data_IF_593426285883
#
_entry.id   IF_593426285883
#
_cell.length_a   1.000
_cell.length_b   1.000
_cell.length_c   1.000
_cell.angle_alpha   90.00
_cell.angle_beta   90.00
_cell.angle_gamma   90.00
#
_symmetry.space_group_name_H-M   'P 1'
#
loop_
_entity.id
_entity.type
_entity.pdbx_description
1 polymer ?
#
# COMPACT_ATOMS: atom_id res chain seq x y z
N UNK A 1 3.30 10.34 -6.68
CA UNK A 1 5.07 10.22 -6.16
C UNK A 1 5.51 12.22 -6.88
N UNK A 2 5.38 12.66 -7.73
CA UNK A 2 5.83 13.72 -8.25
C UNK A 2 5.02 14.93 -7.69
N UNK A 3 5.26 14.87 -6.24
CA UNK A 3 4.67 16.06 -5.60
C UNK A 3 5.36 16.86 -4.77
N UNK A 4 5.13 18.21 -4.09
CA UNK A 4 5.77 18.31 -3.13
C UNK A 4 5.81 18.05 -2.11
N UNK A 5 4.60 17.34 -1.57
CA UNK A 5 4.45 16.78 -0.08
C UNK A 5 6.07 15.08 -0.39
N UNK A 6 6.00 14.11 -1.44
CA UNK A 6 6.75 13.76 -1.59
C UNK A 6 8.58 14.25 -1.38
N UNK A 7 8.55 15.45 -2.04
CA UNK A 7 10.27 16.25 -1.52
C UNK A 7 10.46 16.60 -0.09
N UNK A 8 8.96 17.28 0.62
CA UNK A 8 9.23 17.65 1.83
C UNK A 8 9.36 15.94 2.65
N UNK A 9 8.94 15.02 2.22
CA UNK A 9 9.09 13.85 3.13
C UNK A 9 10.42 12.91 3.06
N UNK A 10 11.35 12.91 1.94
CA UNK A 10 12.41 12.62 1.63
C UNK A 10 13.52 14.10 2.34
N UNK A 11 13.43 14.00 3.10
CA UNK A 11 14.20 15.09 4.19
C UNK A 11 16.01 14.89 3.56
N UNK A 12 15.93 13.77 4.00
CA UNK A 12 17.26 13.26 4.03
C UNK A 12 18.02 13.60 2.21
N UNK A 13 16.81 13.78 1.69
CA UNK A 13 17.43 13.75 -0.04
C UNK A 13 17.33 15.60 -0.39
N UNK A 14 18.26 15.82 -0.77
CA UNK A 14 17.76 17.10 -1.75
C UNK A 14 17.02 16.69 -2.88
N UNK A 15 16.27 17.86 -3.38
CA UNK A 15 15.50 17.91 -4.37
C UNK A 15 15.17 18.84 -5.37
N UNK A 16 14.57 18.74 -6.58
CA UNK A 16 14.65 19.95 -7.25
C UNK A 16 13.41 20.02 -8.09
N UNK A 17 12.87 20.59 -8.81
CA UNK A 17 11.51 20.23 -9.65
C UNK A 17 12.04 20.86 -11.30
N UNK A 18 12.19 19.95 -11.96
CA UNK A 18 12.51 20.11 -13.40
C UNK A 18 11.31 20.46 -14.09
N UNK A 19 11.15 21.04 -15.41
CA UNK A 19 10.16 21.48 -16.17
C UNK A 19 10.13 22.13 -17.84
N UNK A 20 9.75 21.27 -19.15
CA UNK A 20 9.80 22.11 -20.13
C UNK A 20 8.63 22.72 -19.93
N UNK A 21 8.93 24.30 -20.60
CA UNK A 21 7.34 25.06 -21.29
C UNK A 21 7.80 24.93 -22.26
N UNK A 22 6.50 25.18 -23.11
CA UNK A 22 6.53 24.84 -24.79
C UNK A 22 5.19 26.35 -25.00
N UNK A 23 5.05 27.39 -25.52
CA UNK A 23 4.22 28.37 -25.72
C UNK A 23 3.66 28.68 -24.44
N UNK A 24 4.57 28.72 -23.32
CA UNK A 24 3.73 29.13 -21.93
C UNK A 24 3.46 28.06 -21.27
N UNK A 25 3.06 27.17 -21.25
CA UNK A 25 2.72 25.93 -21.15
C UNK A 25 3.24 24.92 -20.59
N UNK A 26 3.37 24.10 -19.42
CA UNK A 26 4.06 23.30 -19.03
C UNK A 26 3.46 21.58 -20.24
N UNK A 27 4.99 21.11 -20.76
CA UNK A 27 4.64 20.18 -21.07
C UNK A 27 5.27 19.19 -20.71
N UNK A 28 6.14 19.12 -19.95
CA UNK A 28 7.21 18.05 -18.92
C UNK A 28 7.38 18.55 -17.31
N UNK A 29 7.24 17.69 -16.60
CA UNK A 29 7.55 17.78 -15.38
C UNK A 29 8.29 16.94 -14.83
N UNK A 30 9.53 17.32 -13.55
CA UNK A 30 10.02 16.31 -13.29
C UNK A 30 10.41 16.41 -11.40
N UNK A 31 9.98 15.74 -10.62
CA UNK A 31 10.78 15.95 -8.77
C UNK A 31 11.79 15.05 -9.14
N UNK A 32 12.94 15.97 -9.40
CA UNK A 32 14.53 14.86 -9.00
C UNK A 32 15.11 14.68 -7.69
N UNK A 33 14.84 13.36 -6.97
CA UNK A 33 15.55 13.42 -5.74
C UNK A 33 16.83 13.30 -5.68
N UNK A 34 18.07 13.95 -5.16
CA UNK A 34 19.25 13.85 -4.93
C UNK A 34 19.67 12.82 -3.41
N UNK A 35 20.37 11.58 -3.45
CA UNK A 35 20.78 11.29 -2.46
C UNK A 35 22.14 11.06 -2.18
N UNK A 36 23.01 11.59 -1.19
CA UNK A 36 24.14 11.64 -0.97
C UNK A 36 24.46 10.24 -1.31
N UNK A 37 26.05 10.42 -1.83
CA UNK A 37 26.94 9.60 -1.61
C UNK A 37 28.22 9.53 -1.13
N UNK A 38 28.90 8.76 -0.90
CA UNK A 38 30.37 8.77 -0.12
C UNK A 38 31.21 9.95 -1.37
N UNK A 39 32.25 10.35 -1.10
CA UNK A 39 32.81 11.40 -2.11
C UNK A 39 32.39 12.93 -2.40
N UNK A 40 31.12 12.87 -2.05
CA UNK A 40 30.98 14.40 -2.14
C UNK A 40 29.89 13.59 -3.59
N UNK A 41 29.54 12.99 -4.39
CA UNK A 41 28.24 12.45 -5.37
C UNK A 41 27.44 12.13 -4.41
N UNK A 42 26.12 12.13 -5.77
CA UNK A 42 25.37 11.72 -5.68
C UNK A 42 24.03 10.60 -6.19
N UNK A 43 23.24 9.82 -6.18
CA UNK A 43 22.29 9.18 -6.89
C UNK A 43 21.37 9.48 -6.84
N UNK A 44 20.84 10.16 -8.31
CA UNK A 44 19.44 11.17 -8.56
C UNK A 44 18.46 9.99 -9.22
N UNK A 45 17.06 10.34 -8.81
CA UNK A 45 15.84 9.58 -8.74
C UNK A 45 14.44 10.40 -8.85
N UNK A 46 13.67 9.81 -9.86
CA UNK A 46 12.47 10.34 -10.43
C UNK A 46 11.65 9.51 -10.46
N UNK A 47 10.97 9.33 -8.80
CA UNK A 47 9.92 8.79 -8.66
C UNK A 47 8.52 9.16 -9.74
N UNK A 48 8.41 7.55 -9.79
CA UNK A 48 7.23 7.52 -10.47
C UNK A 48 6.85 8.64 -11.59
N UNK A 49 8.12 9.41 -12.59
CA UNK A 49 8.21 10.29 -13.40
C UNK A 49 9.46 9.82 -14.43
N UNK A 50 9.54 10.63 -14.93
CA UNK A 50 8.86 12.37 -15.54
C UNK A 50 7.43 12.34 -15.78
N UNK A 51 6.67 13.21 -15.92
CA UNK A 51 5.37 13.32 -16.39
C UNK A 51 5.73 14.41 -17.67
N UNK A 52 5.29 13.39 -19.12
CA UNK A 52 5.43 14.01 -20.19
C UNK A 52 4.78 12.70 -21.45
N UNK A 53 4.41 13.32 -22.24
CA UNK A 53 4.06 12.67 -23.39
C UNK A 53 5.64 11.72 -23.90
N UNK A 54 5.71 10.35 -23.35
CA UNK A 54 6.93 9.44 -23.69
C UNK A 54 6.42 8.92 -25.51
N UNK A 55 5.56 9.39 -26.11
CA UNK A 55 5.27 9.07 -27.84
C UNK A 55 5.87 10.41 -28.84
N UNK A 56 6.18 11.42 -27.89
CA UNK A 56 6.81 12.57 -28.29
C UNK A 56 8.40 11.76 -28.25
N UNK A 57 9.10 11.66 -29.32
CA UNK A 57 10.37 11.78 -29.53
C UNK A 57 11.16 12.42 -28.99
N UNK A 58 11.09 13.75 -29.45
CA UNK A 58 12.09 15.29 -29.38
C UNK A 58 11.82 15.38 -28.29
N UNK A 59 10.65 15.22 -27.51
CA UNK A 59 10.58 16.10 -26.07
C UNK A 59 11.18 14.91 -25.33
N UNK A 60 11.04 13.83 -25.44
CA UNK A 60 11.55 12.50 -25.08
C UNK A 60 13.15 12.72 -24.90
N UNK A 61 13.47 12.95 -25.97
CA UNK A 61 14.90 13.09 -25.84
C UNK A 61 15.68 14.66 -25.33
N UNK A 62 15.04 15.59 -25.64
CA UNK A 62 15.01 16.82 -24.84
C UNK A 62 15.20 16.52 -23.49
N UNK A 63 14.21 16.29 -22.95
CA UNK A 63 13.89 16.14 -21.18
C UNK A 63 14.81 15.26 -20.48
N UNK A 64 14.96 14.40 -21.12
CA UNK A 64 15.89 12.83 -20.74
C UNK A 64 17.11 13.78 -20.73
N UNK A 65 17.69 14.33 -21.78
CA UNK A 65 19.09 15.07 -21.57
C UNK A 65 19.35 15.96 -20.95
N UNK A 66 18.26 16.76 -20.73
CA UNK A 66 17.94 18.22 -19.63
C UNK A 66 18.62 17.38 -18.61
N UNK A 67 17.40 16.49 -17.85
CA UNK A 67 17.42 15.98 -16.71
C UNK A 67 19.30 15.28 -16.28
N UNK A 68 19.87 14.41 -17.57
CA UNK A 68 20.78 14.22 -17.35
C UNK A 68 21.67 15.21 -17.23
N UNK A 69 22.01 16.13 -18.35
CA UNK A 69 22.98 16.83 -18.06
C UNK A 69 22.53 17.88 -16.33
N UNK A 70 21.62 17.57 -15.97
CA UNK A 70 21.03 18.33 -14.50
C UNK A 70 21.84 17.66 -13.32
N UNK A 71 21.60 16.60 -13.63
CA UNK A 71 21.86 15.17 -12.58
C UNK A 71 23.32 15.30 -12.30
N UNK A 72 24.07 15.53 -13.81
CA UNK A 72 25.84 15.66 -13.87
C UNK A 72 26.00 16.69 -13.10
N UNK A 73 25.42 18.32 -13.26
CA UNK A 73 26.06 19.34 -12.49
C UNK A 73 25.95 19.09 -10.98
N UNK A 74 24.75 18.31 -10.51
CA UNK A 74 24.56 17.90 -9.29
C UNK A 74 25.53 16.46 -8.29
N UNK A 75 26.69 16.12 -9.68
CA UNK A 75 27.12 15.30 -9.52
C UNK A 75 27.23 13.89 -9.44
N UNK A 76 25.92 13.94 -10.13
CA UNK A 76 24.91 12.32 -9.94
C UNK A 76 26.15 11.61 -10.39
N UNK A 77 26.00 10.02 -10.05
CA UNK A 77 26.91 8.67 -11.16
C UNK A 77 26.00 7.95 -11.87
N UNK A 78 24.70 8.39 -12.00
CA UNK A 78 23.96 7.90 -12.22
C UNK A 78 22.15 8.89 -12.33
N UNK A 79 21.16 8.70 -13.09
CA UNK A 79 19.69 9.24 -12.95
C UNK A 79 18.82 7.95 -13.20
N UNK A 80 18.27 7.60 -12.46
CA UNK A 80 17.14 6.74 -12.11
C UNK A 80 15.76 7.17 -12.22
N UNK A 81 14.97 6.70 -13.17
CA UNK A 81 13.41 6.65 -12.88
C UNK A 81 12.51 5.87 -13.31
N UNK A 82 11.21 5.26 -12.99
CA UNK A 82 10.31 4.84 -13.15
C UNK A 82 9.16 5.40 -13.33
N UNK A 83 8.70 5.86 -14.83
CA UNK A 83 7.31 6.30 -15.27
C UNK A 83 6.34 5.24 -14.85
N UNK A 84 5.10 6.40 -14.70
CA UNK A 84 4.22 5.63 -14.06
C UNK A 84 3.02 5.21 -15.78
N UNK A 85 3.92 4.41 -16.72
CA UNK A 85 3.47 4.03 -17.39
C UNK A 85 2.70 2.78 -17.04
N UNK A 86 1.43 2.23 -17.61
CA UNK A 86 0.99 1.42 -17.77
C UNK A 86 1.25 0.53 -18.87
N UNK A 87 1.82 -0.55 -18.60
CA UNK A 87 1.95 -1.40 -19.80
C UNK A 87 0.30 -2.19 -20.51
N UNK A 88 -0.59 -2.87 -19.27
CA UNK A 88 -1.90 -3.49 -19.19
C UNK A 88 -2.22 -3.64 -17.75
N UNK A 89 -3.31 -3.83 -17.55
CA UNK A 89 -4.54 -4.06 -17.09
C UNK A 89 -4.54 -5.14 -16.98
N UNK A 90 -4.99 -6.19 -16.03
CA UNK A 90 -5.61 -7.15 -16.34
C UNK A 90 -6.32 -7.56 -14.84
N UNK A 91 -7.39 -8.74 -14.83
CA UNK A 91 -8.64 -9.05 -14.05
C UNK A 91 -8.86 -9.62 -14.12
N UNK A 92 -8.78 -10.91 -13.15
CA UNK A 92 -9.63 -12.44 -13.81
C UNK A 92 -8.49 -13.31 -14.81
N UNK A 93 -6.99 -13.05 -14.77
CA UNK A 93 -6.44 -13.73 -15.58
C UNK A 93 -6.36 -12.94 -17.22
N UNK A 94 -7.19 -12.35 -17.07
CA UNK A 94 -7.72 -11.70 -18.56
C UNK A 94 -7.23 -9.83 -18.37
N UNK A 95 -6.85 -9.93 -20.09
CA UNK A 95 -6.13 -8.52 -20.28
C UNK A 95 -7.35 -7.84 -19.99
N UNK A 96 -8.02 -6.01 -19.32
CA UNK A 96 -8.66 -5.48 -19.86
C UNK A 96 -8.64 -4.30 -20.75
N UNK A 97 -6.63 -3.92 -20.65
CA UNK A 97 -6.35 -3.22 -21.34
C UNK A 97 -4.71 -3.34 -21.65
N UNK A 98 -4.27 -2.82 -22.45
CA UNK A 98 -2.50 -3.00 -22.85
C UNK A 98 -2.47 -1.93 -23.80
N UNK A 99 -1.27 -1.04 -23.47
CA UNK A 99 -0.86 -0.32 -24.20
C UNK A 99 -0.28 -0.92 -25.57
N UNK A 100 -1.23 0.44 -26.53
CA UNK A 100 -0.51 0.20 -28.17
C UNK A 100 0.76 0.56 -28.47
N UNK A 101 1.18 1.94 -27.50
CA UNK A 101 1.82 2.60 -28.51
C UNK A 101 3.25 2.31 -27.06
N UNK A 102 3.49 1.13 -26.47
CA UNK A 102 4.59 0.45 -25.70
C UNK A 102 5.76 0.41 -26.85
N UNK A 103 5.66 -0.12 -27.56
CA UNK A 103 7.21 -0.09 -28.24
C UNK A 103 7.83 0.88 -28.74
N UNK A 104 7.10 2.36 -29.34
CA UNK A 104 7.46 3.30 -29.35
C UNK A 104 8.39 4.24 -27.84
N UNK A 105 7.06 4.29 -27.27
CA UNK A 105 7.80 4.87 -26.09
C UNK A 105 9.08 3.72 -25.99
N UNK A 106 9.19 2.83 -25.55
CA UNK A 106 10.68 2.12 -25.19
C UNK A 106 11.91 2.64 -26.31
N UNK A 107 11.10 2.64 -27.41
CA UNK A 107 12.12 3.04 -28.83
C UNK A 107 12.51 4.30 -27.99
N UNK A 108 11.80 5.24 -27.89
CA UNK A 108 11.78 6.89 -27.69
C UNK A 108 13.02 7.02 -26.35
N UNK A 109 12.74 6.47 -25.03
CA UNK A 109 13.01 6.42 -24.22
C UNK A 109 14.52 5.73 -24.30
N UNK A 110 14.99 4.18 -24.86
CA UNK A 110 16.05 4.37 -25.22
C UNK A 110 17.20 5.10 -26.55
N UNK A 111 16.41 5.65 -27.39
CA UNK A 111 17.12 6.27 -28.48
C UNK A 111 17.30 7.62 -27.54
N UNK A 112 16.84 8.83 -26.39
CA UNK A 112 17.49 9.13 -25.43
C UNK A 112 18.49 8.53 -24.44
N UNK A 113 18.88 7.41 -24.31
CA UNK A 113 19.96 6.92 -23.38
C UNK A 113 19.54 5.94 -22.62
N UNK A 114 18.45 5.71 -22.15
CA UNK A 114 17.50 5.22 -20.82
C UNK A 114 18.03 3.73 -20.90
N UNK A 115 18.78 3.50 -20.42
CA UNK A 115 18.89 1.66 -20.33
C UNK A 115 18.15 1.28 -19.27
N UNK A 116 16.69 0.00 -19.88
CA UNK A 116 16.02 -0.36 -19.36
C UNK A 116 16.84 -2.49 -19.18
N UNK A 117 16.99 -2.11 -17.28
CA UNK A 117 17.28 -3.68 -17.18
C UNK A 117 16.40 -5.10 -17.06
N UNK A 118 14.95 -4.44 -18.00
CA UNK A 118 14.28 -6.00 -17.99
C UNK A 118 13.09 -6.05 -16.96
N UNK A 119 12.18 -6.62 -17.90
CA UNK A 119 10.76 -6.66 -16.81
C UNK A 119 10.88 -8.36 -15.74
N UNK A 120 10.79 -7.66 -14.85
CA UNK A 120 11.17 -8.65 -13.87
C UNK A 120 9.61 -8.92 -12.63
N UNK A 121 9.45 -9.85 -12.33
CA UNK A 121 7.78 -10.30 -11.83
C UNK A 121 8.27 -10.16 -10.08
N UNK A 122 10.11 -9.91 -9.67
CA UNK A 122 9.55 -10.06 -7.99
C UNK A 122 9.82 -8.67 -8.09
N UNK A 123 9.11 -8.39 -6.44
CA UNK A 123 8.41 -7.59 -5.81
C UNK A 123 9.64 -5.98 -5.32
N UNK A 124 10.67 -7.39 -4.85
CA UNK A 124 11.67 -5.87 -4.66
C UNK A 124 13.28 -6.37 -5.26
N UNK A 125 12.67 -6.51 -7.12
CA UNK A 125 13.83 -6.15 -7.92
C UNK A 125 13.85 -4.85 -8.46
N UNK A 126 13.05 -3.61 -8.61
CA UNK A 126 13.05 -2.75 -9.02
C UNK A 126 12.39 -1.84 -7.67
N UNK A 127 13.19 -0.35 -7.55
CA UNK A 127 12.70 0.43 -6.49
C UNK A 127 11.20 1.14 -6.34
N UNK A 128 10.23 0.65 -7.42
CA UNK A 128 8.75 0.99 -6.75
C UNK A 128 8.85 -0.44 -7.64
N UNK A 129 7.89 -1.27 -7.30
CA UNK A 129 6.84 -2.46 -7.51
C UNK A 129 6.49 -2.28 -9.05
N UNK A 130 6.71 -3.70 -9.74
CA UNK A 130 5.65 -3.21 -11.20
C UNK A 130 4.69 -3.51 -11.07
N UNK A 131 4.29 -4.49 -10.68
CA UNK A 131 3.01 -4.78 -10.50
C UNK A 131 2.17 -4.24 -8.99
N UNK A 132 0.73 -3.68 -9.51
CA UNK A 132 0.18 -3.08 -8.26
C UNK A 132 -1.25 -3.98 -8.32
N UNK A 133 -2.12 -3.70 -7.09
CA UNK A 133 -3.21 -3.85 -6.92
C UNK A 133 -3.94 -2.91 -6.87
N UNK A 134 -5.00 -2.69 -7.80
CA UNK A 134 -5.73 -1.43 -6.97
C UNK A 134 -7.09 -1.82 -7.64
N UNK A 135 -8.16 -1.38 -7.27
CA UNK A 135 -9.17 -1.31 -6.94
C UNK A 135 -9.70 0.31 -7.75
N UNK A 136 -10.85 -0.10 -8.66
CA UNK A 136 -11.44 1.32 -9.05
C UNK A 136 -13.28 1.29 -8.64
N UNK A 137 -14.16 1.99 -8.95
CA UNK A 137 -15.43 2.52 -8.33
C UNK A 137 -16.42 1.46 -7.68
N UNK A 138 -16.32 0.81 -9.32
CA UNK A 138 -16.90 -0.88 -9.53
C UNK A 138 -16.98 -1.81 -8.68
N UNK A 139 -15.56 -2.14 -7.59
CA UNK A 139 -15.59 -2.41 -6.65
C UNK A 139 -16.34 -2.73 -5.41
N UNK A 140 -16.87 -1.68 -5.19
CA UNK A 140 -17.79 -1.37 -4.13
C UNK A 140 -19.26 -2.30 -4.30
N UNK A 141 -19.68 -2.76 -5.01
CA UNK A 141 -21.31 -3.19 -5.92
C UNK A 141 -21.04 -4.60 -6.33
N UNK A 142 -19.78 -5.14 -6.11
CA UNK A 142 -19.30 -6.54 -6.43
C UNK A 142 -18.02 -7.13 -5.58
N UNK A 143 -18.27 -7.02 -4.63
CA UNK A 143 -17.02 -7.36 -3.39
C UNK A 143 -17.67 -8.93 -3.54
N UNK A 144 -16.58 -9.73 -3.87
CA UNK A 144 -17.11 -11.36 -3.25
C UNK A 144 -17.38 -11.32 -1.79
N UNK A 145 -17.84 -12.79 -1.75
CA UNK A 145 -19.11 -13.05 -0.93
C UNK A 145 -18.65 -13.10 0.33
N UNK A 146 -17.35 -13.83 0.18
CA UNK A 146 -16.48 -13.93 1.42
C UNK A 146 -15.82 -12.63 2.25
N UNK A 147 -15.50 -11.51 1.20
CA UNK A 147 -15.28 -10.34 1.37
C UNK A 147 -16.46 -9.37 2.67
N UNK A 148 -18.11 -9.82 1.85
CA UNK A 148 -18.80 -9.01 2.15
C UNK A 148 -19.48 -9.62 3.57
N UNK A 149 -19.00 -11.01 3.65
CA UNK A 149 -18.65 -11.67 5.12
C UNK A 149 -18.51 -11.24 6.20
N UNK A 150 -17.33 -11.15 5.67
CA UNK A 150 -15.98 -10.43 7.25
C UNK A 150 -16.46 -9.25 7.14
N UNK A 151 -16.57 -7.93 6.36
CA UNK A 151 -17.51 -6.39 6.73
C UNK A 151 -18.41 -6.76 7.53
N UNK A 152 -19.72 -7.23 7.27
CA UNK A 152 -20.61 -7.96 7.65
C UNK A 152 -20.27 -8.26 9.67
N UNK A 153 -19.54 -9.21 9.69
CA UNK A 153 -18.92 -9.30 10.76
C UNK A 153 -18.01 -8.30 11.32
N UNK A 154 -17.38 -7.49 10.90
CA UNK A 154 -16.77 -5.99 11.99
C UNK A 154 -17.85 -5.21 11.98
N UNK A 155 -18.64 -4.98 11.52
CA UNK A 155 -19.84 -4.71 11.48
C UNK A 155 -20.71 -4.84 12.86
N UNK A 156 -20.84 -6.55 12.82
CA UNK A 156 -21.49 -7.10 13.96
C UNK A 156 -20.73 -7.09 15.62
N UNK A 157 -19.17 -6.77 15.32
CA UNK A 157 -18.07 -6.88 16.17
C UNK A 157 -18.28 -5.18 16.84
N UNK A 158 -19.05 -4.41 16.35
CA UNK A 158 -19.06 -2.89 16.74
C UNK A 158 -17.94 -2.02 15.65
N UNK A 159 -17.43 -3.00 15.37
CA UNK A 159 -15.98 -2.07 14.27
C UNK A 159 -16.12 -1.21 13.54
N UNK A 160 -15.75 0.41 13.92
CA UNK A 160 -16.00 1.86 13.14
C UNK A 160 -14.51 1.51 12.53
N UNK A 161 -14.58 3.00 11.19
CA UNK A 161 -13.87 3.47 10.33
C UNK A 161 -13.46 4.48 10.92
N UNK A 162 -13.03 5.39 10.97
CA UNK A 162 -12.70 6.74 11.92
C UNK A 162 -11.78 7.34 10.81
N UNK A 163 -12.11 8.28 10.45
CA UNK A 163 -11.10 9.30 9.76
C UNK A 163 -10.42 10.09 10.67
N UNK A 164 -9.31 10.60 10.95
CA UNK A 164 -8.23 11.11 12.06
C UNK A 164 -7.46 12.19 11.28
N UNK A 165 -7.56 13.34 11.98
CA UNK A 165 -5.93 14.22 11.65
C UNK A 165 -4.83 13.50 12.30
N UNK A 166 -3.94 14.02 12.18
CA UNK A 166 -2.51 14.31 12.51
C UNK A 166 -2.38 13.83 14.29
N UNK A 167 -3.15 14.39 15.20
CA UNK A 167 -3.59 14.56 16.52
C UNK A 167 -3.74 13.06 17.17
N UNK A 168 -3.63 11.57 16.17
CA UNK A 168 -4.27 10.49 16.39
C UNK A 168 -3.32 9.81 15.48
N UNK A 169 -1.98 10.08 14.58
CA UNK A 169 -1.42 9.45 14.03
C UNK A 169 -0.38 8.81 15.04
N UNK A 170 -0.13 8.94 16.57
CA UNK A 170 0.21 8.26 17.36
C UNK A 170 -0.13 6.68 17.79
N UNK A 171 -1.22 6.40 17.84
CA UNK A 171 -2.41 5.29 17.84
C UNK A 171 -2.00 4.75 16.87
N UNK A 172 -2.00 5.30 15.40
CA UNK A 172 -1.72 4.21 13.92
C UNK A 172 -0.16 3.46 14.35
N UNK A 173 0.62 4.63 14.71
CA UNK A 173 2.10 4.06 14.59
C UNK A 173 2.09 2.38 15.68
N UNK A 174 1.32 2.53 17.16
CA UNK A 174 1.10 1.55 17.81
C UNK A 174 0.53 0.35 16.85
N UNK A 175 -0.05 0.98 16.31
CA UNK A 175 -1.19 -0.50 15.33
C UNK A 175 -0.09 -1.24 14.31
N UNK A 176 1.27 0.22 13.69
CA UNK A 176 2.04 -0.58 13.09
C UNK A 176 3.25 -1.41 13.74
N UNK A 177 3.35 -0.88 15.19
CA UNK A 177 4.32 -2.01 15.74
C UNK A 177 4.14 -3.53 16.18
N UNK A 178 2.42 -3.98 16.33
CA UNK A 178 1.96 -4.85 16.24
C UNK A 178 2.15 -6.02 15.21
N UNK A 179 2.16 -4.93 13.45
CA UNK A 179 2.60 -5.83 12.47
C UNK A 179 4.26 -5.63 12.19
N UNK A 180 5.26 -5.22 12.65
CA UNK A 180 6.75 -5.36 12.84
C UNK A 180 6.73 -6.30 13.69
N UNK A 181 6.77 -6.71 15.08
CA UNK A 181 6.35 -7.64 16.12
C UNK A 181 6.19 -8.89 15.04
N UNK A 182 5.11 -9.14 14.81
CA UNK A 182 4.77 -10.22 14.28
C UNK A 182 5.32 -10.60 12.88
N UNK A 183 5.83 -9.62 11.86
CA UNK A 183 6.23 -9.94 10.85
C UNK A 183 8.28 -9.97 11.32
N UNK A 184 8.68 -9.70 11.76
CA UNK A 184 9.99 -9.74 12.42
C UNK A 184 10.51 -8.42 11.23
N UNK A 185 9.85 -7.23 11.36
CA UNK A 185 10.32 -6.69 10.01
C UNK A 185 10.63 -4.97 10.70
N UNK A 186 11.32 -4.09 10.00
CA UNK A 186 10.86 -2.54 10.29
C UNK A 186 10.27 -2.11 9.51
N UNK A 187 9.42 -1.26 9.71
CA UNK A 187 8.72 -0.23 8.66
C UNK A 187 9.24 0.87 8.86
N UNK A 188 8.78 2.01 9.13
CA UNK A 188 9.01 3.02 9.69
C UNK A 188 9.10 3.92 11.26
N UNK A 189 9.61 4.68 11.42
CA UNK A 189 9.63 5.24 12.75
C UNK A 189 8.02 6.20 12.86
N UNK A 190 8.04 6.31 14.41
CA UNK A 190 7.24 7.24 14.49
C UNK A 190 6.84 8.34 14.02
N UNK A 191 8.35 9.11 14.01
CA UNK A 191 7.94 10.36 13.63
C UNK A 191 8.07 10.71 11.80
N UNK A 192 8.46 9.25 11.14
CA UNK A 192 8.17 9.19 9.88
C UNK A 192 6.53 9.76 9.23
N UNK A 193 5.89 8.70 10.34
CA UNK A 193 4.27 9.09 9.87
C UNK A 193 3.59 10.25 10.40
N UNK A 194 4.19 10.72 11.26
CA UNK A 194 4.11 12.67 11.73
C UNK A 194 4.33 13.19 10.41
N UNK A 195 5.71 13.35 9.88
CA UNK A 195 6.36 14.17 8.76
C UNK A 195 5.61 13.84 7.59
N UNK A 196 4.93 12.13 7.59
CA UNK A 196 3.93 12.00 6.01
C UNK A 196 2.69 13.16 5.94
N UNK A 197 1.71 13.36 7.36
CA UNK A 197 0.67 13.41 7.39
C UNK A 197 0.80 15.56 7.22
N UNK A 198 2.24 15.67 7.94
CA UNK A 198 2.25 17.03 7.87
C UNK A 198 3.14 17.02 6.47
N UNK A 199 3.31 16.42 5.78
CA UNK A 199 4.05 16.54 4.38
C UNK A 199 2.65 16.73 3.28
N UNK A 200 1.95 15.91 3.49
CA UNK A 200 0.43 15.70 2.40
C UNK A 200 -0.78 16.54 3.25
N UNK A 201 -0.73 16.76 4.11
CA UNK A 201 -1.83 17.35 4.71
C UNK A 201 -3.00 16.80 3.75
N UNK A 202 -3.82 17.82 3.84
CA UNK A 202 -5.57 17.23 3.18
C UNK A 202 -5.51 16.34 1.74
N UNK A 203 -4.23 15.76 1.57
CA UNK A 203 -4.30 14.39 0.53
C UNK A 203 -4.00 13.36 1.45
N UNK A 204 -3.15 13.32 2.44
CA UNK A 204 -3.28 11.97 3.68
C UNK A 204 -4.44 11.96 4.09
N UNK A 205 -4.74 10.47 4.25
CA UNK A 205 -5.74 9.67 4.82
C UNK A 205 -5.19 9.38 5.95
N UNK A 206 -5.57 9.55 7.74
CA UNK A 206 -5.38 8.30 8.41
C UNK A 206 -7.21 7.72 8.50
N UNK A 207 -6.76 6.36 7.97
CA UNK A 207 -8.14 5.94 8.73
C UNK A 207 -8.02 4.92 10.42
N UNK A 208 -8.53 4.98 11.33
CA UNK A 208 -8.50 4.43 12.71
C UNK A 208 -9.42 3.43 12.34
N UNK A 209 -9.53 1.82 12.54
CA UNK A 209 -10.54 0.95 12.85
C UNK A 209 -10.91 0.76 14.69
N UNK A 210 -11.95 1.43 15.32
CA UNK A 210 -12.20 0.99 16.64
C UNK A 210 -13.28 0.50 16.93
N UNK A 211 -13.00 -0.37 18.37
CA UNK A 211 -14.50 -1.20 18.57
C UNK A 211 -14.25 -0.65 20.24
N UNK A 212 -15.62 -0.86 20.02
CA UNK A 212 -16.42 -0.45 21.37
C UNK A 212 -17.15 -1.55 22.17
N UNK A 213 -15.71 -2.26 22.89
CA UNK A 213 -16.06 -3.93 23.71
C UNK A 213 -16.89 -3.53 24.59
N UNK A 214 -17.07 -2.22 25.45
CA UNK A 214 -18.60 -1.77 26.04
C UNK A 214 -20.00 -2.24 25.77
N UNK A 215 -20.11 -1.18 24.36
CA UNK A 215 -21.31 -1.56 23.69
C UNK A 215 -21.14 -3.05 23.21
N UNK A 216 -20.70 -3.92 22.85
CA UNK A 216 -20.59 -5.24 21.88
C UNK A 216 -20.85 -6.14 23.60
N UNK A 217 -19.69 -6.12 24.48
CA UNK A 217 -20.83 -7.14 25.52
C UNK A 217 -22.07 -6.97 25.94
N UNK A 218 -22.56 -5.49 26.28
CA UNK A 218 -23.79 -5.31 26.19
C UNK A 218 -24.68 -5.82 25.85
N UNK A 219 -24.64 -5.79 24.20
CA UNK A 219 -25.41 -6.54 23.60
C UNK A 219 -25.18 -8.06 23.41
N UNK A 220 -24.45 -8.37 22.90
CA UNK A 220 -23.87 -9.99 23.38
C UNK A 220 -24.46 -10.64 24.43
N UNK A 221 -24.10 -10.06 25.97
CA UNK A 221 -24.89 -10.34 27.02
C UNK A 221 -26.60 -10.70 26.89
N UNK A 222 -27.50 -9.67 26.09
CA UNK A 222 -28.41 -9.58 26.05
C UNK A 222 -29.13 -10.41 25.27
N UNK A 223 -28.28 -10.51 24.02
CA UNK A 223 -28.50 -11.87 23.00
C UNK A 223 -28.54 -13.33 23.75
N UNK A 224 -27.31 -13.26 24.38
CA UNK A 224 -27.26 -14.67 25.11
C UNK A 224 -28.21 -15.05 26.36
N UNK A 225 -29.19 -13.72 26.92
CA UNK A 225 -29.91 -14.40 27.58
C UNK A 225 -31.30 -14.54 27.54
N UNK A 226 -31.25 -13.70 26.16
CA UNK A 226 -32.45 -14.18 25.00
C UNK A 226 -32.27 -15.49 24.72
N UNK A 227 -31.31 -16.40 24.13
CA UNK A 227 -31.16 -17.06 23.79
C UNK A 227 -31.42 -18.34 24.79
N UNK A 228 -31.34 -17.99 25.86
CA UNK A 228 -31.22 -18.92 27.32
C UNK A 228 -32.81 -18.86 27.07
N UNK A 229 -33.72 -17.87 27.34
CA UNK A 229 -35.12 -18.18 27.32
C UNK A 229 -35.50 -18.70 26.21
N UNK A 230 -35.27 -18.62 25.26
CA UNK A 230 -35.67 -19.23 24.09
C UNK A 230 -35.68 -20.70 24.26
N UNK A 231 -34.46 -21.06 24.52
CA UNK A 231 -34.06 -22.49 25.25
C UNK A 231 -35.01 -22.85 25.92
N UNK A 232 -35.58 -22.49 27.31
CA UNK A 232 -36.89 -22.94 28.31
C UNK A 232 -38.07 -23.13 27.31
N UNK A 233 -38.23 -22.51 26.43
CA UNK A 233 -39.62 -22.23 25.61
C UNK A 233 -39.68 -23.08 24.48
N UNK A 234 -38.52 -24.32 23.87
CA UNK A 234 -38.49 -25.08 23.11
C UNK A 234 -38.82 -26.90 23.26
N UNK A 235 -40.08 -27.31 22.70
CA UNK A 235 -40.24 -28.34 23.54
C UNK A 235 -39.43 -29.55 23.36
N UNK A 236 -38.85 -30.46 24.40
CA UNK A 236 -38.29 -31.32 24.03
C UNK A 236 -38.01 -32.26 22.66
N UNK A 237 -39.00 -32.66 22.42
CA UNK A 237 -39.52 -33.22 21.14
C UNK A 237 -38.81 -32.77 20.04
N UNK A 238 -39.19 -31.59 19.71
CA UNK A 238 -38.37 -30.75 18.92
C UNK A 238 -36.63 -30.56 19.31
N UNK A 239 -36.17 -31.83 18.49
CA UNK A 239 -34.57 -31.87 19.37
C UNK A 239 -33.62 -31.61 18.08
N UNK A 240 -34.20 -31.21 16.69
CA UNK A 240 -33.07 -30.68 15.90
C UNK A 240 -32.80 -28.79 16.42
N UNK A 241 -34.08 -28.47 16.74
CA UNK A 241 -34.15 -27.18 17.09
C UNK A 241 -33.39 -26.54 18.51
N UNK A 242 -33.32 -27.98 19.45
CA UNK A 242 -32.35 -27.88 20.84
C UNK A 242 -31.11 -27.83 20.36
N UNK A 243 -30.77 -28.88 19.84
CA UNK A 243 -29.30 -28.84 19.62
C UNK A 243 -28.91 -27.82 18.77
N UNK A 244 -29.35 -26.62 17.46
CA UNK A 244 -29.37 -25.82 16.88
C UNK A 244 -29.01 -24.38 18.14
N UNK A 245 -30.16 -24.61 19.14
CA UNK A 245 -29.82 -23.53 20.05
C UNK A 245 -28.59 -23.67 21.11
N UNK A 246 -28.38 -24.62 21.57
CA UNK A 246 -27.58 -25.36 22.26
C UNK A 246 -26.25 -25.18 21.71
N UNK A 247 -25.50 -25.34 20.48
CA UNK A 247 -24.60 -24.99 19.83
C UNK A 247 -24.24 -23.26 19.62
N UNK A 248 -25.85 -22.25 19.67
CA UNK A 248 -25.36 -21.10 19.46
C UNK A 248 -25.40 -20.83 20.68
N UNK A 249 -25.97 -21.02 22.18
CA UNK A 249 -25.24 -20.59 23.49
C UNK A 249 -23.97 -20.79 23.69
N UNK A 250 -23.82 -22.36 23.71
CA UNK A 250 -22.43 -22.39 23.45
C UNK A 250 -20.90 -21.80 23.09
N UNK A 251 -21.13 -21.37 21.43
CA UNK A 251 -20.99 -20.37 21.16
C UNK A 251 -20.45 -18.85 21.64
N UNK A 252 -22.25 -18.59 21.78
CA UNK A 252 -22.32 -16.91 22.35
C UNK A 252 -21.70 -17.09 24.03
N UNK A 253 -21.52 -17.86 24.36
CA UNK A 253 -20.99 -17.86 25.71
C UNK A 253 -19.00 -17.95 26.11
N UNK A 254 -18.73 -18.51 24.70
CA UNK A 254 -17.05 -18.83 24.41
C UNK A 254 -16.80 -17.59 24.23
N UNK A 255 -17.45 -16.67 23.18
CA UNK A 255 -17.66 -15.60 22.11
C UNK A 255 -17.46 -14.76 23.64
N UNK A 256 -18.51 -14.16 24.85
CA UNK A 256 -18.71 -13.29 25.36
C UNK A 256 -17.56 -13.58 26.51
N UNK A 257 -16.83 -14.92 26.84
CA UNK A 257 -15.77 -14.49 27.81
C UNK A 257 -14.39 -14.02 26.67
N UNK A 258 -14.41 -14.40 25.78
CA UNK A 258 -13.38 -13.88 25.19
C UNK A 258 -13.22 -12.37 24.86
N UNK A 259 -14.45 -12.08 24.66
CA UNK A 259 -14.70 -10.48 24.43
C UNK A 259 -14.19 -9.39 26.02
N UNK A 260 -15.09 -10.20 26.70
CA UNK A 260 -14.56 -9.94 27.93
C UNK A 260 -12.93 -9.82 28.56
N UNK A 261 -12.26 -10.63 28.30
CA UNK A 261 -11.15 -10.83 28.59
C UNK A 261 -10.47 -9.57 27.37
N UNK A 262 -10.78 -9.64 26.45
CA UNK A 262 -10.06 -8.03 25.59
C UNK A 262 -10.45 -6.82 26.16
N UNK A 263 -11.87 -6.64 26.88
CA UNK A 263 -12.24 -5.36 27.25
C UNK A 263 -11.04 -5.37 28.62
N UNK A 264 -10.95 -6.34 29.25
CA UNK A 264 -10.23 -6.18 30.38
C UNK A 264 -8.97 -6.02 30.16
N UNK A 265 -8.13 -6.09 29.14
CA UNK A 265 -6.98 -5.89 28.45
C UNK A 265 -6.79 -4.85 27.93
N UNK A 266 -7.56 -4.43 27.36
CA UNK A 266 -7.54 -3.01 26.27
C UNK A 266 -8.36 -1.89 26.40
N UNK A 267 -9.50 -2.12 27.18
CA UNK A 267 -10.39 -1.13 27.81
C UNK A 267 -11.85 -1.00 27.29
N UNK A 268 -12.76 -0.43 27.29
CA UNK A 268 -13.77 0.05 26.55
C UNK A 268 -13.56 0.09 25.25
N UNK A 269 -12.69 1.13 24.94
CA UNK A 269 -13.06 1.61 23.95
C UNK A 269 -10.79 0.59 23.39
N UNK A 270 -10.88 0.40 22.11
CA UNK A 270 -9.58 0.33 21.50
C UNK A 270 -9.49 0.01 20.02
N UNK A 271 -8.38 1.16 19.65
CA UNK A 271 -8.02 0.97 18.31
C UNK A 271 -7.68 -0.18 18.23
N UNK A 272 -8.28 -0.77 16.99
CA UNK A 272 -7.79 -2.04 16.50
C UNK A 272 -7.03 -2.63 15.05
N UNK A 273 -7.02 -1.69 14.09
CA UNK A 273 -6.32 -1.33 12.99
C UNK A 273 -6.60 0.09 12.56
N UNK A 274 -5.70 0.19 10.94
CA UNK A 274 -5.71 1.15 10.32
C UNK A 274 -4.73 1.14 9.21
N UNK A 275 -5.26 2.56 8.24
CA UNK A 275 -4.89 2.57 7.12
C UNK A 275 -4.58 3.99 7.15
N UNK A 276 -2.91 4.14 6.53
CA UNK A 276 -2.49 5.71 6.00
C UNK A 276 -2.24 5.69 4.37
N UNK A 277 -2.81 6.28 4.23
CA UNK A 277 -2.85 6.03 2.06
C UNK A 277 -2.17 7.93 1.83
N UNK A 278 -2.80 8.20 1.08
CA UNK A 278 -2.06 9.44 0.18
C UNK A 278 -2.76 9.56 -1.17
N UNK A 279 -3.30 10.98 -1.24
CA UNK A 279 -3.92 11.18 -2.12
C UNK A 279 -2.96 11.36 -3.44
N UNK A 280 -2.93 11.41 -4.43
CA UNK A 280 -2.32 12.06 -5.43
C UNK A 280 -2.83 11.89 -7.19
N UNK A 281 -3.26 13.39 -7.05
CA UNK A 281 -3.95 12.78 -8.69
C UNK A 281 -5.32 12.25 -8.46
N UNK A 282 -5.28 10.88 -9.70
CA UNK A 282 -6.79 10.59 -9.72
C UNK A 282 -6.19 8.95 -9.04
N UNK A 283 -5.31 8.68 -8.15
CA UNK A 283 -4.90 7.56 -7.15
C UNK A 283 -5.30 8.21 -5.58
N UNK A 284 -5.72 7.38 -4.98
CA UNK A 284 -5.36 6.87 -3.91
C UNK A 284 -4.33 5.74 -3.37
N UNK A 285 -3.09 6.46 -3.20
CA UNK A 285 -1.95 4.98 -2.67
C UNK A 285 -2.11 4.74 -1.49
N UNK A 286 -2.55 3.64 -1.28
CA UNK A 286 -2.77 3.10 0.42
C UNK A 286 -0.85 2.26 0.72
N UNK A 287 -0.65 3.19 1.81
CA UNK A 287 0.91 3.45 1.61
C UNK A 287 0.74 2.02 2.95
N UNK A 288 0.62 2.52 4.14
CA UNK A 288 0.56 1.11 5.63
C UNK A 288 -0.68 0.98 6.05
N UNK A 289 -0.83 -0.42 6.59
CA UNK A 289 -1.69 -0.63 7.15
C UNK A 289 -1.09 -1.57 8.33
N UNK A 290 -1.69 -1.62 9.28
CA UNK A 290 -1.89 -2.41 10.38
C UNK A 290 -2.84 -2.98 11.24
N UNK A 291 -3.08 -4.27 12.10
CA UNK A 291 -3.79 -4.50 13.10
C UNK A 291 -3.34 -5.43 13.92
N UNK A 292 -4.14 -5.07 15.10
CA UNK A 292 -3.84 -5.72 16.32
C UNK A 292 -4.22 -6.63 16.29
N UNK A 293 -3.25 -8.32 16.24
CA UNK A 293 -3.86 -9.57 16.04
C UNK A 293 -4.31 -10.22 16.92
N UNK A 294 -5.04 -9.70 18.59
CA UNK A 294 -5.85 -10.29 19.43
C UNK A 294 -7.04 -10.46 18.51
N UNK A 295 -7.39 -9.00 17.87
CA UNK A 295 -8.80 -8.53 17.31
C UNK A 295 -8.81 -9.10 15.52
N UNK A 296 -7.68 -10.16 15.20
CA UNK A 296 -8.07 -10.31 13.98
C UNK A 296 -9.33 -11.15 13.40
N UNK A 297 -10.11 -11.61 14.29
CA UNK A 297 -11.33 -12.05 14.34
C UNK A 297 -12.45 -11.35 14.07
N UNK A 298 -12.35 -9.82 14.55
CA UNK A 298 -13.03 -8.53 14.19
C UNK A 298 -12.94 -8.00 13.19
N UNK A 299 -12.23 -8.49 11.91
CA UNK A 299 -11.87 -8.50 10.39
C UNK A 299 -11.45 -6.80 10.10
N UNK A 300 -10.84 -6.33 11.04
CA UNK A 300 -10.54 -5.02 10.78
C UNK A 300 -9.88 -4.07 9.77
N UNK A 301 -8.67 -5.40 8.78
CA UNK A 301 -8.23 -4.95 7.44
C UNK A 301 -9.67 -4.72 6.92
N UNK A 302 -10.42 -5.78 6.52
CA UNK A 302 -11.76 -5.43 5.58
C UNK A 302 -12.16 -4.65 5.92
N UNK A 303 -12.56 -4.06 6.80
CA UNK A 303 -13.37 -2.94 7.08
C UNK A 303 -12.60 -1.74 6.50
N UNK A 304 -10.91 -1.32 6.90
CA UNK A 304 -10.44 -0.13 6.68
C UNK A 304 -9.80 -0.25 5.37
N UNK A 305 -9.50 -1.51 4.67
CA UNK A 305 -9.74 -1.55 3.49
C UNK A 305 -10.46 -0.94 2.60
N UNK A 306 -11.70 -1.02 3.25
CA UNK A 306 -13.20 -0.82 1.93
C UNK A 306 -13.97 0.92 2.90
N UNK A 307 -13.74 1.00 3.60
CA UNK A 307 -13.45 2.49 4.26
C UNK A 307 -12.43 3.22 2.98
N UNK A 308 -11.37 2.74 2.90
CA UNK A 308 -10.06 3.35 2.09
C UNK A 308 -10.65 3.85 0.70
N UNK A 309 -11.16 2.37 0.34
CA UNK A 309 -11.44 2.59 -1.09
C UNK A 309 -13.27 3.73 -1.52
N UNK A 310 -14.21 3.59 -0.37
CA UNK A 310 -14.94 4.81 -0.32
C UNK A 310 -14.26 5.85 -0.18
N UNK A 311 -13.56 6.22 0.69
CA UNK A 311 -12.89 7.77 0.75
C UNK A 311 -12.07 8.20 -0.52
N UNK A 312 -11.46 6.99 -1.31
CA UNK A 312 -10.96 7.50 -2.63
C UNK A 312 -12.22 8.13 -3.44
N UNK A 313 -13.18 7.17 -3.86
CA UNK A 313 -14.23 7.15 -4.42
C UNK A 313 -14.66 8.74 -4.47
N UNK A 314 -15.33 8.95 -3.07
CA UNK A 314 -16.14 10.31 -2.86
C UNK A 314 -15.20 11.12 -3.00
N UNK A 315 -13.92 11.12 -2.95
CA UNK A 315 -12.51 12.12 -3.21
C UNK A 315 -12.18 12.29 -4.58
N UNK A 316 -12.89 11.46 -6.02
CA UNK A 316 -12.67 11.36 -6.99
C UNK A 316 -11.32 11.16 -7.19
N UNK A 317 -11.41 9.75 -6.95
CA UNK A 317 -10.07 8.91 -7.25
C UNK A 317 -10.86 8.05 -8.23
N UNK A 318 -9.87 7.38 -9.30
CA UNK A 318 -10.52 6.60 -10.38
C UNK A 318 -9.74 5.32 -9.74
N UNK A 319 -8.70 5.09 -8.52
CA UNK A 319 -8.08 4.16 -7.89
C UNK A 319 -7.67 4.23 -6.53
N UNK A 320 -8.07 3.34 -6.09
CA UNK A 320 -7.64 3.08 -4.64
C UNK A 320 -6.48 1.95 -4.95
N UNK A 321 -5.06 2.29 -4.79
CA UNK A 321 -4.37 1.27 -5.30
C UNK A 321 -3.67 0.90 -3.76
N UNK A 322 -3.83 -0.63 -3.79
CA UNK A 322 -3.77 -1.37 -2.48
C UNK A 322 -1.98 -1.89 -2.43
N UNK A 323 -1.00 -1.13 -3.28
CA UNK A 323 0.14 -1.15 -3.41
C UNK A 323 0.64 -2.69 -4.12
N UNK A 324 2.12 -2.74 -4.14
CA UNK A 324 2.87 -3.67 -5.15
C UNK A 324 2.62 -5.22 -4.71
N UNK A 325 2.88 -6.25 -5.56
CA UNK A 325 2.25 -7.29 -5.46
C UNK A 325 3.73 -8.51 -6.31
N UNK A 326 3.81 -9.52 -5.47
CA UNK A 326 4.67 -9.98 -7.15
C UNK A 326 4.29 -10.90 -7.58
N UNK A 327 4.36 -11.29 -8.58
CA UNK A 327 3.79 -12.11 -10.07
C UNK A 327 4.28 -13.80 -9.74
N UNK A 328 5.65 -13.85 -9.32
CA UNK A 328 6.44 -15.27 -9.17
C UNK A 328 6.40 -15.85 -7.93
N UNK A 329 5.54 -15.16 -7.13
CA UNK A 329 4.83 -15.99 -5.92
C UNK A 329 3.89 -15.41 -5.54
N UNK A 330 2.96 -16.45 -4.52
CA UNK A 330 1.57 -16.34 -4.05
C UNK A 330 1.78 -16.40 -2.99
N UNK A 331 2.12 -14.88 -1.76
CA UNK A 331 1.90 -14.88 -0.83
C UNK A 331 0.67 -14.51 -0.37
N UNK A 332 0.80 -14.47 1.41
CA UNK A 332 -0.77 -13.86 2.16
C UNK A 332 -0.98 -12.75 2.03
N UNK A 333 0.22 -11.52 1.64
CA UNK A 333 -0.36 -10.12 1.36
C UNK A 333 -1.10 -10.59 -0.22
N UNK A 334 -0.67 -11.48 -0.93
CA UNK A 334 -1.53 -11.07 -2.69
C UNK A 334 -2.77 -11.94 -1.90
N UNK A 335 -2.87 -13.01 -1.64
CA UNK A 335 -4.13 -13.92 -1.13
C UNK A 335 -5.09 -12.66 -0.81
N UNK A 336 -4.87 -11.64 -0.12
CA UNK A 336 -5.77 -10.83 0.87
C UNK A 336 -5.95 -9.71 0.52
N UNK A 337 -4.88 -9.23 -0.68
CA UNK A 337 -5.53 -8.34 -1.46
C UNK A 337 -6.52 -8.61 -3.10
N UNK A 338 -6.48 -9.80 -3.25
CA UNK A 338 -7.44 -10.41 -4.29
C UNK A 338 -8.81 -10.79 -3.66
N UNK A 339 -9.32 -10.97 -2.29
CA UNK A 339 -10.04 -11.08 -1.60
C UNK A 339 -11.00 -9.33 -2.05
N UNK A 340 -10.51 -8.32 -2.62
CA UNK A 340 -11.14 -7.09 -3.04
C UNK A 340 -11.26 -7.12 -4.69
N UNK A 341 -11.20 -8.13 -5.05
CA UNK A 341 -11.63 -8.62 -6.70
C UNK A 341 -10.46 -7.16 -7.58
N UNK A 342 -9.14 -7.36 -7.15
CA UNK A 342 -8.50 -5.79 -7.93
C UNK A 342 -8.19 -6.16 -9.19
N UNK A 343 -8.19 -4.91 -10.36
CA UNK A 343 -7.24 -5.10 -11.27
C UNK A 343 -5.86 -5.14 -11.10
N UNK A 344 -4.62 -6.00 -11.92
CA UNK A 344 -3.55 -6.02 -11.57
C UNK A 344 -3.00 -5.15 -12.54
N UNK A 345 -2.16 -3.71 -12.28
CA UNK A 345 -1.94 -2.59 -13.32
C UNK A 345 -0.17 -2.68 -13.62
N UNK A 346 0.12 -3.31 -14.26
CA UNK A 346 1.73 -3.88 -15.03
C UNK A 346 2.49 -2.30 -15.72
N UNK A 347 3.09 -2.06 -14.92
CA UNK A 347 4.30 -0.75 -15.34
C UNK A 347 5.19 -1.09 -15.77
N UNK A 348 6.16 0.01 -16.62
CA UNK A 348 6.69 -0.47 -17.68
C UNK A 348 8.19 -0.32 -16.94
N UNK A 349 7.88 -0.06 -15.87
CA UNK A 349 10.01 -0.22 -14.60
C UNK A 349 10.24 0.39 -14.97
N UNK A 350 11.99 0.73 -14.59
CA UNK A 350 12.86 1.12 -14.47
C UNK A 350 14.01 1.37 -15.41
N UNK A 351 14.24 2.87 -15.58
CA UNK A 351 15.58 3.02 -16.71
C UNK A 351 16.74 3.64 -15.64
N UNK A 352 17.83 3.63 -16.33
CA UNK A 352 19.19 4.52 -15.51
C UNK A 352 19.66 5.31 -16.92
N UNK A 353 19.90 6.36 -16.69
CA UNK A 353 20.84 7.31 -17.53
C UNK A 353 21.83 7.11 -16.95
N UNK A 354 22.56 7.11 -17.32
CA UNK A 354 24.35 6.88 -17.22
C UNK A 354 24.99 8.07 -17.20
N UNK A 355 25.58 8.50 -16.01
CA UNK A 355 26.41 9.68 -16.37
C UNK A 355 27.55 9.41 -16.09
N UNK A 356 28.32 8.81 -14.80
CA UNK A 356 29.60 8.12 -14.87
C UNK A 356 29.86 6.79 -14.88
N UNK A 357 30.08 5.89 -16.14
CA UNK A 357 30.08 4.57 -16.38
C UNK A 357 30.83 3.82 -15.84
N UNK A 358 32.32 4.22 -15.23
CA UNK A 358 33.13 3.29 -14.04
C UNK A 358 32.39 3.52 -12.91
N UNK A 359 31.85 4.74 -12.64
CA UNK A 359 31.49 4.23 -11.08
C UNK A 359 30.13 4.11 -11.13
N UNK A 360 28.89 4.19 -11.77
CA UNK A 360 27.84 3.14 -11.91
C UNK A 360 28.24 1.79 -11.85
N UNK A 361 29.20 1.30 -12.72
CA UNK A 361 29.77 -0.25 -12.67
C UNK A 361 30.38 -0.51 -11.06
N UNK A 362 30.97 0.06 -10.10
CA UNK A 362 31.38 -0.43 -9.41
C UNK A 362 30.23 0.05 -8.49
N UNK A 363 29.42 0.48 -8.23
CA UNK A 363 28.53 1.03 -7.45
C UNK A 363 27.37 -0.05 -7.98
N UNK A 364 26.63 -0.51 -8.76
CA UNK A 364 25.75 -1.72 -9.43
C UNK A 364 26.61 -2.67 -8.74
N UNK A 365 28.19 -2.87 -9.21
CA UNK A 365 28.46 -4.02 -8.09
C UNK A 365 28.35 -4.11 -6.86
N UNK A 366 28.23 -3.46 -5.69
CA UNK A 366 28.59 -3.63 -4.16
C UNK A 366 26.84 -3.27 -3.92
N UNK A 367 25.85 -2.97 -4.73
CA UNK A 367 24.76 -2.64 -4.13
C UNK A 367 23.91 -4.30 -4.89
N UNK A 368 24.48 -4.60 -5.52
CA UNK A 368 24.34 -6.64 -6.05
C UNK A 368 24.37 -7.54 -5.04
N UNK A 369 26.27 -7.14 -4.60
CA UNK A 369 26.63 -8.20 -3.54
C UNK A 369 25.90 -7.85 -1.72
N UNK A 370 25.58 -6.71 -1.95
CA UNK A 370 24.76 -6.33 -0.77
C UNK A 370 23.36 -6.67 -0.73
N UNK A 371 22.21 -6.90 -1.75
CA UNK A 371 21.40 -7.63 -2.06
C UNK A 371 21.37 -9.04 -1.53
N UNK A 372 22.39 -9.64 -2.40
CA UNK A 372 22.36 -10.81 -2.24
C UNK A 372 23.60 -11.45 -0.95
N UNK A 373 23.81 -10.55 -0.06
CA UNK A 373 24.17 -10.73 1.49
C UNK A 373 22.69 -10.58 2.31
N UNK A 374 21.85 -9.69 2.14
CA UNK A 374 20.67 -9.63 3.18
C UNK A 374 19.92 -11.03 2.54
N UNK A 375 19.62 -11.19 1.60
CA UNK A 375 18.54 -12.14 1.39
C UNK A 375 19.68 -13.46 1.51
N UNK A 376 20.78 -13.71 1.98
CA UNK A 376 21.50 -15.12 2.85
C UNK A 376 21.53 -14.70 3.80
N UNK A 377 21.44 -13.62 4.53
CA UNK A 377 20.56 -13.51 6.14
C UNK A 377 19.62 -13.82 6.43
N UNK A 378 18.35 -13.59 5.06
CA UNK A 378 16.93 -13.75 5.65
C UNK A 378 16.78 -15.41 5.50
N UNK A 379 17.38 -15.66 4.63
CA UNK A 379 17.49 -17.54 4.30
C UNK A 379 18.00 -17.92 5.69
N UNK A 380 19.17 -17.32 6.07
CA UNK A 380 19.75 -18.26 6.78
C UNK A 380 18.64 -18.50 8.71
N UNK A 381 17.86 -17.47 8.54
CA UNK A 381 17.19 -16.53 9.67
C UNK A 381 15.99 -17.61 9.47
N UNK A 382 15.49 -18.03 8.54
CA UNK A 382 14.27 -18.77 8.50
C UNK A 382 14.37 -20.57 8.04
N UNK A 383 15.83 -20.86 8.52
CA UNK A 383 16.27 -22.03 8.43
C UNK A 383 16.86 -22.46 9.90
N UNK A 384 16.62 -21.14 10.99
CA UNK A 384 17.07 -21.63 12.22
C UNK A 384 15.57 -21.07 13.46
N UNK A 385 14.52 -20.40 12.46
CA UNK A 385 13.32 -20.77 13.41
C UNK A 385 12.04 -21.62 13.09
#
# INVERSE_FOLDING_TARGET
MQTSGWARLKKEWNSAYCGVKQDGQLIAAALVLFRPLPLGYTFAYVPRGPLMDYTDAALTQFFLGELKRFARSRKAVFLKFDPQLVISESRHEETVYRNAQLDEIMANIRNSGGIHYGFTKDLNATTQPRFMAAVKQDALERLPRDTEKKLRRAYRHEVKGVICGIERIDEFADIIAYTERRQRVTLRSREYFHDMMAAFKEDALLLLCEVDLKTLLEREAKEYQEMLAERENVPENAKKKLKQLELKITNAQRDLKAHAALRERYGDHAVIGGQLAVRSNQMLEMLYSGLNEDFAKFYPNYLSYVETFRYAFAHGCEYANMGGIPMDQRNGLTTFKFNFDPYIIEYIGEFDLVIRPLMNRALRFLMQRRKQAMVKKERMNTKAG
#
